data_IF_694103703876
#
_entry.id   IF_694103703876
#
_cell.length_a   1.000
_cell.length_b   1.000
_cell.length_c   1.000
_cell.angle_alpha   90.00
_cell.angle_beta   90.00
_cell.angle_gamma   90.00
#
_symmetry.space_group_name_H-M   'P 1'
#
loop_
_entity.id
_entity.type
_entity.pdbx_description
1 polymer ?
#
# COMPACT_ATOMS: atom_id res chain seq x y z
N UNK A 1 -10.29 15.67 6.42
CA UNK A 1 -10.73 14.75 4.46
C UNK A 1 -12.85 14.82 4.90
N UNK A 2 -12.92 16.50 5.41
CA UNK A 2 -14.13 16.41 6.34
C UNK A 2 -15.20 15.43 6.43
N UNK A 3 -15.41 14.70 5.42
CA UNK A 3 -16.43 13.76 5.10
C UNK A 3 -16.60 12.46 5.80
N UNK A 4 -14.76 11.97 5.82
CA UNK A 4 -14.97 10.92 6.36
C UNK A 4 -14.49 10.95 7.72
N UNK A 5 -14.08 11.71 8.36
CA UNK A 5 -14.03 11.81 9.41
C UNK A 5 -15.03 12.30 10.58
N UNK A 6 -16.49 13.02 9.73
CA UNK A 6 -17.72 13.14 10.13
C UNK A 6 -18.20 12.19 10.21
N UNK A 7 -17.79 11.27 9.02
CA UNK A 7 -18.82 9.80 9.01
C UNK A 7 -17.94 8.88 9.83
N UNK A 8 -16.98 8.77 10.85
CA UNK A 8 -16.40 8.04 11.42
C UNK A 8 -15.88 6.87 10.76
N UNK A 9 -15.17 7.00 9.62
CA UNK A 9 -14.61 6.04 8.98
C UNK A 9 -13.51 5.69 10.01
N UNK A 10 -13.55 4.20 9.84
CA UNK A 10 -12.10 3.23 10.78
C UNK A 10 -11.06 3.02 9.55
N UNK A 11 -11.55 2.42 8.33
CA UNK A 11 -10.88 1.83 7.52
C UNK A 11 -11.49 2.56 5.67
N UNK A 12 -10.52 2.46 5.01
CA UNK A 12 -11.04 2.80 3.69
C UNK A 12 -10.01 1.54 2.71
N UNK A 13 -10.51 1.32 2.28
CA UNK A 13 -10.12 -0.15 1.25
C UNK A 13 -10.34 -0.12 0.02
N UNK A 14 -9.43 0.02 -0.82
CA UNK A 14 -9.26 0.63 -2.46
C UNK A 14 -8.30 -0.33 -3.34
N UNK A 15 -8.26 -0.09 -4.54
CA UNK A 15 -7.60 -0.68 -5.30
C UNK A 15 -7.12 0.35 -6.81
N UNK A 16 -7.12 -0.88 -7.61
CA UNK A 16 -6.95 0.35 -9.27
C UNK A 16 -5.07 0.46 -9.45
N UNK A 17 -3.97 0.53 -8.28
CA UNK A 17 -2.46 1.30 -8.40
C UNK A 17 -1.97 0.20 -8.85
N UNK A 18 -2.41 -1.57 -8.55
CA UNK A 18 -1.48 -2.43 -8.78
C UNK A 18 -0.25 -2.56 -7.83
N UNK A 19 -0.68 -1.79 -6.28
CA UNK A 19 0.41 -1.65 -5.55
C UNK A 19 -0.31 -2.51 -4.12
N UNK A 20 0.59 -2.72 -2.94
CA UNK A 20 0.24 -2.75 -1.96
C UNK A 20 0.77 -1.74 -0.77
N UNK A 21 -0.08 -1.05 -0.35
CA UNK A 21 0.56 -0.06 0.87
C UNK A 21 -0.67 0.48 1.73
N UNK A 22 0.32 1.15 2.97
CA UNK A 22 -1.06 1.51 4.29
C UNK A 22 -0.32 3.07 4.67
N UNK A 23 -1.44 3.69 4.60
CA UNK A 23 -1.45 5.08 5.54
C UNK A 23 -2.41 5.30 6.81
N UNK A 24 -2.02 6.20 7.86
CA UNK A 24 -2.29 6.65 8.69
C UNK A 24 -3.02 8.08 9.01
N UNK A 25 -4.29 8.57 9.03
CA UNK A 25 -4.82 10.00 8.75
C UNK A 25 -4.35 10.39 10.38
N UNK A 26 -4.04 11.70 10.52
CA UNK A 26 -4.22 12.17 11.96
C UNK A 26 -5.60 12.15 12.91
N UNK A 27 -6.74 11.25 11.98
CA UNK A 27 -7.50 11.25 13.15
C UNK A 27 -8.23 9.75 13.10
N UNK A 28 -7.07 9.14 12.82
CA UNK A 28 -6.72 7.63 13.06
C UNK A 28 -7.49 6.47 11.75
N UNK A 29 -7.76 7.32 10.50
CA UNK A 29 -8.11 6.48 9.74
C UNK A 29 -7.34 5.58 8.89
N UNK A 30 -7.53 4.43 8.59
CA UNK A 30 -6.67 3.70 7.43
C UNK A 30 -6.49 3.75 6.31
N UNK A 31 -5.91 4.03 5.79
CA UNK A 31 -5.95 3.62 3.75
C UNK A 31 -5.05 2.94 3.95
N UNK A 32 -5.64 1.69 2.69
CA UNK A 32 -5.43 0.21 2.65
C UNK A 32 -5.86 -0.12 1.17
N UNK A 33 -4.77 0.31 0.24
CA UNK A 33 -4.89 -0.27 -1.24
C UNK A 33 -3.76 -1.38 -1.01
N UNK A 34 -4.50 -2.80 -1.70
CA UNK A 34 -4.31 -3.96 -1.79
C UNK A 34 -4.08 -4.77 -3.15
N UNK A 35 -4.17 -3.99 -4.38
CA UNK A 35 -4.90 -4.28 -5.24
C UNK A 35 -3.39 -5.20 -6.37
N UNK A 36 -1.83 -5.17 -5.65
CA UNK A 36 -0.86 -6.07 -6.48
C UNK A 36 -1.42 -7.76 -6.58
N UNK A 37 -2.06 -7.77 -7.64
CA UNK A 37 -2.23 -9.17 -7.76
C UNK A 37 -1.07 -9.79 -8.56
N UNK A 38 0.19 -9.98 -8.71
CA UNK A 38 1.01 -10.38 -9.95
C UNK A 38 1.20 -9.51 -10.77
N UNK A 39 0.52 -8.54 -10.69
CA UNK A 39 1.16 -7.56 -11.72
C UNK A 39 1.11 -5.93 -11.04
N UNK A 40 2.33 -5.24 -11.61
CA UNK A 40 2.40 -3.80 -11.01
C UNK A 40 3.24 -3.01 -11.99
N UNK A 41 2.99 -1.10 -12.16
CA UNK A 41 3.15 -0.36 -12.85
C UNK A 41 4.97 0.25 -12.16
N UNK A 42 4.65 0.02 -10.86
CA UNK A 42 5.96 0.12 -9.72
C UNK A 42 5.20 1.09 -8.72
N UNK A 43 6.25 1.36 -7.77
CA UNK A 43 6.16 2.60 -7.04
C UNK A 43 6.99 3.81 -6.71
N UNK A 44 6.14 4.77 -7.27
CA UNK A 44 7.19 5.78 -7.53
C UNK A 44 7.37 6.57 -6.43
N UNK A 45 8.73 6.32 -5.83
CA UNK A 45 9.09 6.71 -4.50
C UNK A 45 10.99 7.20 -4.93
N UNK A 46 11.11 8.13 -3.75
CA UNK A 46 12.43 9.06 -3.40
C UNK A 46 12.62 9.37 -5.11
N UNK A 47 13.74 8.84 -5.96
CA UNK A 47 14.54 9.39 -7.02
C UNK A 47 13.74 8.43 -8.54
N UNK A 48 12.73 7.91 -8.12
CA UNK A 48 11.85 7.17 -8.78
C UNK A 48 10.75 8.03 -9.10
N UNK A 49 10.81 9.01 -9.91
CA UNK A 49 9.71 10.13 -10.44
C UNK A 49 9.27 9.56 -11.61
N UNK A 50 7.55 9.68 -11.68
CA UNK A 50 6.56 9.58 -12.81
C UNK A 50 7.45 10.88 -13.38
N UNK A 51 6.94 10.39 -15.19
CA UNK A 51 7.18 11.24 -16.05
C UNK A 51 6.15 12.24 -15.87
N UNK A 52 6.36 13.71 -16.24
CA UNK A 52 4.91 14.60 -16.49
C UNK A 52 4.53 14.49 -17.43
N UNK A 53 3.13 14.26 -17.66
CA UNK A 53 2.55 14.11 -19.32
C UNK A 53 2.66 15.88 -19.78
N UNK A 54 2.69 16.01 -21.44
CA UNK A 54 3.05 17.12 -21.80
C UNK A 54 2.20 18.16 -21.54
N UNK A 55 0.99 18.11 -21.21
CA UNK A 55 0.08 19.07 -20.81
C UNK A 55 0.09 19.51 -19.63
N UNK A 56 0.62 19.14 -18.14
CA UNK A 56 0.87 19.61 -16.97
C UNK A 56 2.14 20.12 -16.62
N UNK A 57 2.05 20.47 -15.61
CA UNK A 57 3.17 20.81 -14.83
C UNK A 57 3.65 20.20 -13.50
N UNK A 58 4.86 20.58 -13.02
CA UNK A 58 4.85 20.51 -11.55
C UNK A 58 4.00 20.86 -10.43
N UNK A 59 3.32 22.03 -11.09
CA UNK A 59 2.11 22.34 -10.04
C UNK A 59 0.44 21.75 -10.12
N UNK A 60 0.73 21.01 -10.59
CA UNK A 60 -0.86 20.42 -11.13
C UNK A 60 -0.57 19.06 -11.02
N UNK A 61 0.60 17.94 -10.83
CA UNK A 61 0.93 17.22 -10.97
C UNK A 61 1.83 16.54 -10.15
N UNK A 62 1.53 15.71 -9.63
CA UNK A 62 2.22 14.90 -8.56
C UNK A 62 3.40 13.75 -9.29
N UNK A 63 4.77 14.38 -8.91
CA UNK A 63 6.05 13.10 -9.21
C UNK A 63 5.97 12.11 -8.79
N UNK A 64 5.72 12.23 -7.27
CA UNK A 64 6.43 11.22 -6.02
C UNK A 64 5.09 10.92 -5.57
N UNK A 65 4.70 9.65 -4.96
CA UNK A 65 4.00 9.32 -3.71
C UNK A 65 2.44 9.68 -3.77
N UNK A 66 1.74 10.26 -3.01
CA UNK A 66 0.21 10.54 -2.79
C UNK A 66 -0.30 9.25 -2.06
N UNK A 67 -1.21 10.08 -0.86
CA UNK A 67 -3.07 9.57 -0.58
C UNK A 67 -3.50 11.55 -0.23
N UNK A 68 -2.55 12.30 -0.17
CA UNK A 68 -2.54 13.56 0.18
C UNK A 68 -1.23 14.07 0.99
N UNK A 69 -0.18 13.58 1.29
CA UNK A 69 0.51 14.38 1.85
C UNK A 69 1.06 13.18 2.84
N UNK A 70 0.21 12.34 3.54
CA UNK A 70 0.66 11.17 4.58
C UNK A 70 1.73 10.39 3.89
N UNK A 71 2.42 9.81 5.07
CA UNK A 71 3.35 9.01 5.00
C UNK A 71 2.89 7.40 4.97
N UNK A 72 3.42 6.74 4.46
CA UNK A 72 3.58 5.22 4.02
C UNK A 72 4.27 4.63 5.44
N UNK A 73 3.38 3.32 5.69
CA UNK A 73 3.54 2.80 6.60
C UNK A 73 4.59 1.52 6.09
N UNK A 74 5.72 1.20 6.66
CA UNK A 74 6.16 0.09 6.45
C UNK A 74 5.57 -1.29 7.41
N UNK A 75 5.21 -2.30 6.09
CA UNK A 75 4.94 -3.54 7.66
C UNK A 75 5.33 -3.97 8.22
N UNK A 76 4.70 -4.20 9.27
CA UNK A 76 5.56 -4.38 10.97
C UNK A 76 5.80 -5.81 11.14
N UNK A 77 5.37 -7.15 10.23
CA UNK A 77 5.68 -8.24 10.35
C UNK A 77 6.82 -8.58 9.99
N UNK A 78 6.29 -8.94 8.17
CA UNK A 78 7.60 -9.31 7.25
C UNK A 78 7.74 -8.48 6.23
N UNK A 79 7.64 -6.97 6.46
CA UNK A 79 8.49 -6.29 5.02
C UNK A 79 9.22 -6.72 4.05
N UNK A 80 8.74 -6.65 2.63
CA UNK A 80 9.94 -7.20 1.50
C UNK A 80 10.86 -5.73 2.01
N UNK A 81 12.18 -6.09 1.21
CA UNK A 81 13.59 -5.22 0.99
C UNK A 81 14.06 -4.93 0.01
N UNK A 82 14.68 -4.00 -0.71
CA UNK A 82 15.17 -3.33 -1.37
C UNK A 82 16.62 -4.23 -1.59
N UNK A 83 17.78 -3.78 -2.43
CA UNK A 83 18.66 -4.53 -2.56
C UNK A 83 19.93 -4.30 -1.37
N UNK A 84 19.70 -3.00 -0.74
CA UNK A 84 20.24 -2.65 -0.24
C UNK A 84 19.97 -3.33 1.65
N UNK A 85 18.96 -3.91 1.51
CA UNK A 85 18.05 -4.29 2.80
C UNK A 85 17.20 -3.81 3.52
N UNK A 86 17.02 -2.80 3.11
CA UNK A 86 15.78 -1.61 4.09
C UNK A 86 14.49 -2.00 3.43
N UNK A 87 13.76 -2.09 4.60
CA UNK A 87 12.27 -2.54 4.31
C UNK A 87 11.43 -1.30 3.69
N UNK A 88 10.56 -1.96 3.06
CA UNK A 88 9.79 -1.15 1.78
C UNK A 88 8.44 -1.06 2.47
N UNK A 89 7.48 0.19 2.42
CA UNK A 89 6.68 0.63 2.38
C UNK A 89 5.59 0.39 1.76
N UNK A 90 6.28 -0.24 0.42
CA UNK A 90 5.12 -0.80 -0.68
C UNK A 90 5.48 -2.19 -1.36
N UNK A 91 4.65 -2.40 -1.85
CA UNK A 91 4.59 -3.99 -2.53
C UNK A 91 4.36 -3.90 -4.00
N UNK A 92 5.19 -3.69 -5.00
CA UNK A 92 4.84 -3.11 -6.56
C UNK A 92 5.84 -4.28 -7.09
N UNK A 93 5.26 -5.12 -7.61
CA UNK A 93 5.45 -6.63 -8.31
C UNK A 93 4.72 -7.04 -8.76
N UNK A 94 5.68 -7.71 -10.20
CA UNK A 94 4.92 -8.46 -10.98
C UNK A 94 4.86 -10.54 -10.63
N UNK A 95 5.52 -10.28 -9.82
CA UNK A 95 5.77 -11.67 -8.91
C UNK A 95 5.23 -11.95 -7.87
N UNK A 96 4.54 -11.23 -6.97
CA UNK A 96 4.18 -11.00 -5.48
C UNK A 96 2.42 -11.24 -6.42
N UNK A 97 1.96 -11.72 -5.24
CA UNK A 97 0.24 -11.60 -5.14
C UNK A 97 0.11 -11.32 -3.84
N UNK A 98 -0.62 -10.03 -3.54
CA UNK A 98 -1.01 -9.67 -2.18
C UNK A 98 -3.16 -10.38 -1.77
N UNK A 99 -3.32 -10.12 -0.47
CA UNK A 99 -4.73 -10.51 -0.26
C UNK A 99 -4.65 -10.08 1.50
N UNK A 100 -5.75 -9.21 1.54
CA UNK A 100 -5.72 -8.45 2.68
C UNK A 100 -7.15 -9.52 3.49
N UNK A 101 -7.20 -9.60 5.04
CA UNK A 101 -8.91 -10.22 5.42
C UNK A 101 -8.68 -9.02 6.75
N UNK A 102 -10.48 -8.93 6.95
CA UNK A 102 -10.64 -8.07 7.63
C UNK A 102 -11.42 -8.99 8.51
N UNK A 103 -10.54 -9.42 9.55
CA UNK A 103 -11.63 -9.98 10.86
C UNK A 103 -12.79 -8.54 11.61
N UNK A 104 -13.71 -9.31 11.28
CA UNK A 104 -14.64 -8.18 11.64
C UNK A 104 -15.36 -8.19 12.87
N UNK A 105 -15.11 -9.69 13.67
CA UNK A 105 -15.43 -9.36 15.17
C UNK A 105 -13.89 -8.72 16.23
N UNK A 106 -12.23 -8.98 15.06
CA UNK A 106 -11.52 -8.42 16.39
C UNK A 106 -11.36 -7.04 15.81
N UNK A 107 -11.75 -6.49 14.78
CA UNK A 107 -11.65 -5.59 13.85
C UNK A 107 -10.16 -5.31 13.71
N UNK A 108 -9.63 -6.41 12.81
CA UNK A 108 -8.15 -6.64 12.55
C UNK A 108 -8.39 -7.04 10.94
N UNK A 109 -7.05 -6.17 10.77
CA UNK A 109 -7.11 -6.35 9.39
C UNK A 109 -5.41 -7.22 9.16
N UNK A 110 -5.47 -7.81 8.70
CA UNK A 110 -3.96 -8.97 7.99
C UNK A 110 -4.14 -9.04 6.85
N UNK A 111 -2.68 -8.74 5.93
CA UNK A 111 -2.51 -8.84 4.84
C UNK A 111 -1.21 -9.62 4.61
N UNK A 112 -1.69 -9.87 3.51
CA UNK A 112 -0.69 -11.83 3.19
C UNK A 112 0.53 -11.55 2.04
N UNK A 113 1.20 -12.05 1.51
CA UNK A 113 1.69 -11.99 0.07
C UNK A 113 2.03 -13.39 -0.16
N UNK A 114 2.12 -13.73 -1.17
CA UNK A 114 2.54 -15.01 -2.04
C UNK A 114 3.62 -14.89 -3.36
N UNK A 115 4.23 -15.76 -3.05
CA UNK A 115 5.37 -15.40 -4.61
C UNK A 115 5.11 -16.59 -5.44
N UNK A 116 4.52 -16.37 -6.64
CA UNK A 116 4.13 -16.94 -7.73
C UNK A 116 4.88 -17.54 -8.46
N UNK A 117 6.05 -17.47 -8.03
CA UNK A 117 7.63 -18.00 -8.90
C UNK A 117 7.45 -19.17 -8.13
N UNK A 118 6.97 -19.71 -6.96
CA UNK A 118 7.46 -20.33 -6.01
C UNK A 118 5.72 -21.33 -5.75
N UNK A 119 5.45 -21.91 -6.65
CA UNK A 119 4.08 -22.51 -5.87
C UNK A 119 3.70 -23.43 -5.00
N UNK A 120 4.37 -23.85 -4.68
CA UNK A 120 4.42 -24.96 -3.47
C UNK A 120 5.17 -24.08 -1.75
N UNK A 121 5.55 -23.05 -2.49
CA UNK A 121 5.76 -22.10 -0.91
C UNK A 121 4.47 -21.24 -0.34
N UNK A 122 4.75 -21.55 1.21
CA UNK A 122 3.76 -20.85 1.94
C UNK A 122 3.19 -19.32 1.40
N UNK A 123 2.78 -19.30 1.84
CA UNK A 123 1.71 -17.45 2.29
C UNK A 123 2.42 -16.63 3.45
N UNK A 124 2.76 -15.36 3.17
CA UNK A 124 3.82 -15.02 4.04
C UNK A 124 2.74 -13.98 4.67
N UNK A 125 2.03 -13.87 5.74
CA UNK A 125 1.58 -12.51 6.47
C UNK A 125 2.73 -11.57 6.97
N UNK A 126 2.80 -10.15 6.35
CA UNK A 126 4.05 -9.45 6.68
C UNK A 126 3.14 -8.35 6.88
N UNK A 127 1.86 -7.90 7.54
CA UNK A 127 1.28 -6.71 8.18
C UNK A 127 -0.09 -7.00 8.81
N UNK A 128 -0.37 -6.85 9.78
CA UNK A 128 -0.99 -6.37 10.58
C UNK A 128 -1.87 -5.39 11.29
N UNK A 129 -3.31 -4.70 11.71
CA UNK A 129 -3.51 -3.35 11.92
C UNK A 129 -4.55 -3.32 12.23
N UNK A 130 -5.15 -3.07 14.22
CA UNK A 130 -6.62 -2.40 14.19
C UNK A 130 -7.12 -1.58 13.74
N UNK A 131 -8.46 -1.93 13.39
CA UNK A 131 -9.42 -0.54 12.97
C UNK A 131 -10.30 -0.18 13.77
#
# INVERSE_FOLDING_TARGET
MPLLETAKVNLVFYGHSHLWNRFLSKDGINFLESSNVGNSYGAHLGNNKRPIPPDYSQSNYVEIGNPNGLKAIIPNLAPLTDENNNPLPYIASNYITVFSILDTEKGIVSSYYFDTRQPNSSVIKFDEFTI
#
